data_IF_431956835591
#
_entry.id   IF_431956835591
#
_cell.length_a   1.000
_cell.length_b   1.000
_cell.length_c   1.000
_cell.angle_alpha   90.00
_cell.angle_beta   90.00
_cell.angle_gamma   90.00
#
_symmetry.space_group_name_H-M   'P 1'
#
loop_
_entity.id
_entity.type
_entity.pdbx_description
1 polymer ?
#
# COMPACT_ATOMS: atom_id res chain seq x y z
N UNK A 1 -19.66 11.19 -9.26
CA UNK A 1 -19.41 10.09 -9.65
C UNK A 1 -18.17 9.84 -9.81
N UNK A 2 -17.48 8.83 -8.71
CA UNK A 2 -16.48 8.89 -8.93
C UNK A 2 -15.70 8.34 -10.03
N UNK A 3 -15.02 8.39 -10.50
CA UNK A 3 -14.21 7.52 -11.64
C UNK A 3 -12.72 7.37 -11.37
N UNK A 4 -12.41 7.20 -10.30
CA UNK A 4 -10.88 7.09 -10.20
C UNK A 4 -10.83 5.66 -11.00
N UNK A 5 -9.75 5.65 -11.40
CA UNK A 5 -9.32 4.17 -11.99
C UNK A 5 -8.48 3.30 -11.17
N UNK A 6 -9.02 1.90 -11.45
CA UNK A 6 -8.11 1.12 -10.74
C UNK A 6 -6.74 0.89 -11.42
N UNK A 7 -5.82 1.23 -10.40
CA UNK A 7 -4.36 0.62 -11.01
C UNK A 7 -3.83 -0.35 -10.18
N UNK A 8 -2.65 -0.90 -10.89
CA UNK A 8 -2.10 -1.93 -10.36
C UNK A 8 -0.83 -1.55 -9.35
N UNK A 9 -0.51 -3.29 -8.56
CA UNK A 9 0.62 -3.14 -7.70
C UNK A 9 1.83 -1.95 -8.27
N UNK A 10 2.08 -2.70 -9.57
CA UNK A 10 3.55 -1.84 -10.34
C UNK A 10 2.75 -0.11 -9.84
N UNK A 11 1.73 0.00 -10.03
CA UNK A 11 1.47 1.81 -10.14
C UNK A 11 1.51 2.66 -8.53
N UNK A 12 0.97 1.57 -7.91
CA UNK A 12 1.14 1.91 -6.05
C UNK A 12 2.61 1.51 -5.75
N UNK A 13 3.28 1.12 -6.54
CA UNK A 13 4.66 1.07 -5.77
C UNK A 13 5.33 2.17 -6.31
N UNK A 14 5.35 2.56 -7.40
CA UNK A 14 6.00 3.59 -8.20
C UNK A 14 4.86 4.99 -7.63
N UNK A 15 3.90 5.17 -7.26
CA UNK A 15 3.34 6.16 -6.75
C UNK A 15 3.79 6.05 -4.84
N UNK A 16 4.01 5.23 -4.85
CA UNK A 16 4.35 5.39 -3.11
C UNK A 16 5.94 5.48 -2.93
N UNK A 17 6.78 5.43 -4.39
CA UNK A 17 8.46 5.02 -3.97
C UNK A 17 8.87 3.66 -3.44
N UNK A 18 8.48 3.15 -3.23
CA UNK A 18 8.40 1.63 -3.00
C UNK A 18 8.98 0.36 -3.96
N UNK A 19 9.34 -1.17 -3.97
CA UNK A 19 9.55 -1.67 -5.01
C UNK A 19 7.60 -2.64 -4.82
N UNK A 20 7.49 -3.40 -5.57
CA UNK A 20 6.38 -4.29 -5.75
C UNK A 20 6.37 -5.12 -4.94
N UNK A 21 7.10 -5.80 -4.16
CA UNK A 21 7.07 -6.78 -3.31
C UNK A 21 6.54 -6.31 -2.01
N UNK A 22 6.96 -4.60 -2.15
CA UNK A 22 6.76 -4.86 -0.12
C UNK A 22 5.23 -4.23 -0.22
N UNK A 23 4.68 -3.97 -1.58
CA UNK A 23 2.66 -3.61 -1.72
C UNK A 23 1.97 -4.43 -1.71
N UNK A 24 2.94 -5.59 -2.18
CA UNK A 24 1.44 -7.03 -1.94
C UNK A 24 2.09 -7.55 -0.19
N UNK A 25 3.03 -7.11 -0.18
CA UNK A 25 3.66 -7.80 1.88
C UNK A 25 2.44 -6.78 2.66
N UNK A 26 2.29 -5.62 2.17
CA UNK A 26 1.30 -4.87 2.93
C UNK A 26 -0.08 -4.87 2.55
N UNK A 27 -0.11 -5.05 1.91
CA UNK A 27 -1.33 -5.87 1.52
C UNK A 27 -2.04 -7.09 2.55
N UNK A 28 -1.08 -8.15 2.42
CA UNK A 28 -0.86 -9.12 3.30
C UNK A 28 -0.78 -8.93 4.48
N UNK A 29 -0.23 -8.32 4.71
CA UNK A 29 0.52 -7.69 6.53
C UNK A 29 -0.37 -6.78 7.38
N UNK A 30 -0.45 -5.48 6.38
CA UNK A 30 -1.12 -3.99 7.57
C UNK A 30 -2.41 -4.30 6.49
N UNK A 31 -3.06 -4.48 5.89
CA UNK A 31 -4.14 -4.26 5.59
C UNK A 31 -4.16 -3.18 4.39
N UNK A 32 -3.34 -3.07 3.96
CA UNK A 32 -3.17 -2.04 2.26
C UNK A 32 -4.69 -2.22 1.94
N UNK A 33 -5.45 -1.57 0.96
CA UNK A 33 -6.42 -1.67 0.61
C UNK A 33 -6.44 -1.92 -1.13
N UNK A 34 -6.97 -3.53 -1.34
CA UNK A 34 -7.02 -3.52 -2.26
C UNK A 34 -7.98 -4.32 -2.55
N UNK A 35 -8.65 -4.59 -3.85
CA UNK A 35 -9.48 -5.54 -4.07
C UNK A 35 -9.25 -6.21 -5.75
N UNK A 36 -10.05 -7.34 -5.14
CA UNK A 36 -9.59 -7.97 -6.25
C UNK A 36 -10.81 -8.82 -7.87
N UNK A 37 -9.92 -8.63 -8.89
CA UNK A 37 -11.14 -8.44 -10.15
C UNK A 37 -10.94 -9.26 -10.35
N UNK A 38 -11.50 -10.24 -10.70
CA UNK A 38 -10.59 -11.51 -11.95
C UNK A 38 -9.65 -11.98 -10.78
N UNK A 39 -8.64 -12.40 -11.36
CA UNK A 39 -8.05 -12.85 -10.35
C UNK A 39 -6.42 -11.80 -10.49
N UNK A 40 -6.88 -10.56 -10.65
CA UNK A 40 -6.04 -9.46 -10.34
C UNK A 40 -6.05 -9.34 -9.11
N UNK A 41 -5.04 -8.33 -8.35
CA UNK A 41 -5.16 -7.57 -7.29
C UNK A 41 -5.29 -6.06 -7.88
N UNK A 42 -6.31 -5.36 -7.80
CA UNK A 42 -6.10 -3.71 -8.05
C UNK A 42 -6.25 -2.93 -7.16
N UNK A 43 -5.70 -1.59 -7.18
CA UNK A 43 -5.91 -0.91 -6.05
C UNK A 43 -6.29 0.76 -7.00
N UNK A 44 -6.85 1.35 -5.74
CA UNK A 44 -7.32 2.83 -5.78
C UNK A 44 -6.40 3.88 -5.28
N UNK A 45 -6.10 4.87 -5.82
CA UNK A 45 -4.52 5.52 -5.23
C UNK A 45 -5.36 6.79 -3.57
N UNK A 46 -6.73 6.63 -4.10
CA UNK A 46 -7.14 7.59 -3.21
C UNK A 46 -7.79 6.76 -1.70
N UNK A 47 -7.34 5.26 -1.73
CA UNK A 47 -7.73 4.58 -0.94
C UNK A 47 -6.39 4.44 -0.15
N UNK A 48 -5.15 4.07 -1.09
CA UNK A 48 -3.95 3.84 -0.73
C UNK A 48 -3.51 4.97 0.01
N UNK A 49 -4.06 6.35 -0.39
CA UNK A 49 -3.55 7.44 0.37
C UNK A 49 -3.57 7.48 1.69
N UNK A 50 -4.55 7.27 2.24
CA UNK A 50 -5.80 7.47 3.39
C UNK A 50 -5.03 6.33 4.30
N UNK A 51 -4.92 5.47 3.68
CA UNK A 51 -4.50 4.49 4.27
C UNK A 51 -3.33 4.68 5.01
N UNK A 52 -2.20 5.22 3.47
CA UNK A 52 -0.84 5.69 4.46
C UNK A 52 -1.10 7.16 5.44
N UNK A 53 -2.15 7.70 5.05
CA UNK A 53 -2.33 8.81 5.97
C UNK A 53 -2.51 8.57 7.62
N UNK A 54 -3.28 7.40 7.28
CA UNK A 54 -3.51 7.10 8.84
C UNK A 54 -2.42 5.73 9.61
N UNK A 55 -1.43 5.90 9.38
CA UNK A 55 -0.06 5.09 9.21
C UNK A 55 -0.15 3.88 8.96
N UNK A 56 -0.65 3.26 8.14
CA UNK A 56 -0.74 1.66 7.85
C UNK A 56 0.86 1.46 7.40
N UNK A 57 1.90 2.23 6.72
CA UNK A 57 2.73 1.87 6.24
C UNK A 57 3.65 2.08 7.36
N UNK A 58 3.82 2.77 8.17
CA UNK A 58 4.68 3.31 9.12
C UNK A 58 5.05 2.05 9.71
N UNK A 59 6.12 1.53 10.01
CA UNK A 59 7.05 0.51 10.38
C UNK A 59 8.18 1.11 11.63
N UNK A 60 7.68 2.07 12.25
CA UNK A 60 8.92 2.63 13.01
C UNK A 60 8.78 1.68 14.31
N UNK A 61 7.80 1.43 15.09
CA UNK A 61 7.87 0.62 15.84
C UNK A 61 8.98 -0.85 15.45
N UNK A 62 9.16 -1.12 14.68
CA UNK A 62 9.92 -1.93 14.28
C UNK A 62 10.97 -1.61 13.98
N UNK A 63 11.61 -0.38 13.85
CA UNK A 63 12.41 -0.28 13.28
C UNK A 63 13.10 0.51 15.02
N UNK A 64 12.35 0.92 15.71
CA UNK A 64 12.92 1.60 16.63
C UNK A 64 13.49 0.78 17.44
N UNK A 65 13.38 -0.15 17.28
CA UNK A 65 13.94 -1.23 18.52
C UNK A 65 15.35 -1.09 17.93
N UNK A 66 15.32 -1.17 16.74
CA UNK A 66 16.71 -1.19 16.08
C UNK A 66 17.20 0.07 16.06
N UNK A 67 16.57 0.72 15.97
CA UNK A 67 17.07 1.47 15.02
C UNK A 67 17.53 2.53 15.76
N UNK A 68 17.35 2.71 16.72
CA UNK A 68 17.69 3.50 17.41
C UNK A 68 18.73 3.43 17.67
N UNK A 69 18.74 3.09 17.81
CA UNK A 69 20.34 3.08 17.90
C UNK A 69 20.47 3.07 18.19
#
# INVERSE_FOLDING_TARGET
MNSEPWVTAIDVARHLGVVKDTVYRWRERKGLPAHKIGRLWKFQLTEVDEWVRAGGADEDQYRENGGVI
#
